data_IF_479917363789
#
_entry.id   IF_479917363789
#
_cell.length_a   1.000
_cell.length_b   1.000
_cell.length_c   1.000
_cell.angle_alpha   90.00
_cell.angle_beta   90.00
_cell.angle_gamma   90.00
#
_symmetry.space_group_name_H-M   'P 1'
#
loop_
_entity.id
_entity.type
_entity.pdbx_description
1 polymer ?
#
# COMPACT_ATOMS: atom_id res chain seq x y z
N UNK A 1 -41.58 -16.78 -16.89
CA UNK A 1 -40.93 -17.57 -16.31
C UNK A 1 -39.74 -15.86 -16.28
N UNK A 2 -39.49 -15.20 -15.22
CA UNK A 2 -38.51 -14.32 -14.70
C UNK A 2 -37.43 -15.23 -14.82
N UNK A 3 -36.60 -14.74 -15.52
CA UNK A 3 -34.91 -14.99 -14.74
C UNK A 3 -34.49 -14.29 -13.99
N UNK A 4 -34.14 -14.61 -12.92
CA UNK A 4 -33.27 -13.69 -11.84
C UNK A 4 -32.22 -13.71 -12.28
N UNK A 5 -31.54 -12.76 -12.44
CA UNK A 5 -30.61 -12.24 -13.11
C UNK A 5 -29.59 -12.07 -11.45
N UNK A 6 -29.17 -13.24 -11.30
CA UNK A 6 -28.13 -12.71 -9.96
C UNK A 6 -26.75 -12.11 -10.70
N UNK A 7 -27.09 -10.77 -10.22
CA UNK A 7 -26.23 -9.70 -9.85
C UNK A 7 -24.82 -10.57 -8.91
N UNK A 8 -24.11 -11.24 -9.32
CA UNK A 8 -23.10 -11.43 -8.57
C UNK A 8 -21.70 -10.40 -9.25
N UNK A 9 -21.30 -9.56 -7.57
CA UNK A 9 -20.37 -9.17 -7.93
C UNK A 9 -19.28 -9.89 -8.66
N UNK A 10 -18.63 -9.33 -9.60
CA UNK A 10 -17.42 -9.85 -10.34
C UNK A 10 -16.31 -9.87 -9.48
N UNK A 11 -15.06 -10.48 -9.82
CA UNK A 11 -14.05 -10.62 -8.80
C UNK A 11 -13.51 -9.22 -8.91
N UNK A 12 -13.19 -9.25 -7.38
CA UNK A 12 -12.27 -7.46 -6.69
C UNK A 12 -10.83 -8.07 -6.04
N UNK A 13 -10.32 -7.01 -5.99
CA UNK A 13 -9.18 -7.08 -5.60
C UNK A 13 -9.41 -6.29 -4.28
N UNK A 14 -8.92 -6.62 -3.29
CA UNK A 14 -9.44 -6.29 -1.80
C UNK A 14 -8.14 -6.31 -0.92
N UNK A 15 -8.16 -5.77 0.67
CA UNK A 15 -7.33 -5.92 1.45
C UNK A 15 -7.23 -7.29 1.97
N UNK A 16 -6.26 -8.13 2.26
CA UNK A 16 -6.25 -9.16 3.16
C UNK A 16 -5.37 -9.20 4.54
N UNK A 17 -6.27 -10.17 5.34
CA UNK A 17 -5.99 -10.40 6.88
C UNK A 17 -6.58 -9.49 7.53
N UNK A 18 -7.08 -9.48 8.74
CA UNK A 18 -8.06 -9.30 9.80
C UNK A 18 -7.58 -8.45 10.54
N UNK A 19 -6.94 -7.23 10.02
CA UNK A 19 -6.95 -5.93 10.58
C UNK A 19 -8.05 -5.20 10.24
N UNK A 20 -8.80 -4.70 11.24
CA UNK A 20 -9.79 -3.44 11.48
C UNK A 20 -9.28 -2.31 10.56
N UNK A 21 -10.01 -1.60 9.63
CA UNK A 21 -8.98 -0.20 9.10
C UNK A 21 -8.85 0.89 10.10
N UNK A 22 -8.11 0.04 10.60
CA UNK A 22 -7.03 1.46 11.60
C UNK A 22 -6.50 2.08 10.45
N UNK A 23 -6.42 3.41 10.85
CA UNK A 23 -5.71 4.23 9.97
C UNK A 23 -4.28 4.05 10.86
N UNK A 24 -3.28 3.37 10.64
CA UNK A 24 -1.82 3.24 10.94
C UNK A 24 -1.56 4.41 9.83
N UNK A 25 -1.10 5.58 10.75
CA UNK A 25 0.23 6.50 9.77
C UNK A 25 1.47 6.28 10.33
N UNK A 26 2.10 6.00 9.14
CA UNK A 26 4.05 6.01 9.20
C UNK A 26 4.68 6.66 9.46
N UNK A 27 5.66 7.31 10.68
CA UNK A 27 6.39 8.58 10.11
C UNK A 27 7.63 8.04 9.60
N UNK A 28 7.95 8.35 8.60
CA UNK A 28 9.81 8.07 7.63
C UNK A 28 10.11 9.63 7.70
N UNK A 29 11.16 8.92 8.49
CA UNK A 29 12.85 10.26 8.38
C UNK A 29 13.25 10.10 6.90
N UNK A 30 14.06 11.19 6.67
CA UNK A 30 15.05 11.17 5.57
C UNK A 30 14.88 10.68 4.20
N UNK A 31 13.47 11.17 3.86
CA UNK A 31 13.11 10.45 2.90
C UNK A 31 13.60 11.35 1.66
N UNK A 32 13.92 10.42 0.39
CA UNK A 32 14.62 11.20 -1.12
C UNK A 32 13.98 10.58 -2.35
N UNK A 33 14.50 10.80 -3.34
CA UNK A 33 15.11 10.21 -4.55
C UNK A 33 15.75 9.54 -4.41
N UNK A 34 16.95 9.50 -3.73
CA UNK A 34 18.29 8.66 -3.62
C UNK A 34 17.87 7.36 -3.17
N UNK A 35 17.36 7.71 -1.69
CA UNK A 35 17.06 6.84 -0.56
C UNK A 35 15.49 6.79 -0.36
N UNK A 36 14.32 6.74 -1.05
CA UNK A 36 12.69 6.46 -1.41
C UNK A 36 12.44 5.53 0.10
N UNK A 37 11.43 5.77 0.61
CA UNK A 37 10.72 5.49 1.93
C UNK A 37 9.81 4.14 0.91
N UNK A 38 10.45 2.83 1.98
CA UNK A 38 9.51 1.30 1.33
C UNK A 38 8.45 1.32 2.72
N UNK A 39 7.37 0.82 2.39
CA UNK A 39 6.40 0.32 2.91
C UNK A 39 5.17 -0.79 2.15
N UNK A 40 5.63 -1.47 3.43
CA UNK A 40 4.89 -2.87 3.03
C UNK A 40 4.02 -3.55 4.24
N UNK A 41 3.75 -4.86 4.70
CA UNK A 41 2.65 -5.49 5.39
C UNK A 41 1.61 -4.69 4.97
N UNK A 42 1.29 -4.55 3.39
CA UNK A 42 -0.22 -4.58 2.67
C UNK A 42 -0.45 -5.78 1.96
N UNK A 43 -1.35 -6.29 3.27
CA UNK A 43 -1.74 -7.68 1.92
C UNK A 43 -2.63 -7.90 1.22
N UNK A 44 -2.86 -8.15 -0.32
CA UNK A 44 -4.02 -8.06 -1.18
C UNK A 44 -4.61 -9.46 -1.88
N UNK A 45 -5.46 -9.84 -1.60
CA UNK A 45 -5.85 -10.49 -2.11
C UNK A 45 -7.47 -10.57 -3.45
N UNK A 46 -7.50 -11.46 -3.98
CA UNK A 46 -8.61 -11.33 -5.15
C UNK A 46 -9.70 -12.26 -4.82
N UNK A 47 -10.85 -11.58 -4.89
CA UNK A 47 -11.96 -12.19 -4.49
C UNK A 47 -12.84 -13.02 -6.11
N UNK A 48 -12.95 -14.79 -5.72
CA UNK A 48 -13.35 -15.36 -6.88
C UNK A 48 -12.21 -15.20 -7.44
N UNK A 49 -12.20 -16.43 -8.82
CA UNK A 49 -11.32 -16.86 -10.16
C UNK A 49 -10.53 -15.66 -10.71
N UNK A 50 -9.01 -15.85 -10.98
CA UNK A 50 -8.52 -14.89 -11.28
C UNK A 50 -6.95 -14.44 -10.77
N UNK A 51 -6.82 -13.40 -11.24
CA UNK A 51 -5.23 -12.80 -10.88
C UNK A 51 -5.76 -11.24 -11.31
N UNK A 52 -5.39 -10.17 -10.01
CA UNK A 52 -5.03 -8.72 -10.46
C UNK A 52 -3.77 -8.20 -10.46
N UNK A 53 -4.02 -7.60 -11.45
CA UNK A 53 -2.68 -6.48 -12.38
C UNK A 53 -2.78 -5.37 -12.07
N UNK A 54 -2.13 -4.93 -10.59
CA UNK A 54 -2.06 -3.91 -10.15
C UNK A 54 -1.52 -2.42 -11.22
N UNK A 55 -2.13 -1.81 -11.70
CA UNK A 55 -1.53 -0.41 -12.66
C UNK A 55 -0.96 0.61 -12.05
N UNK A 56 -1.51 1.54 -10.81
CA UNK A 56 -1.50 2.22 -10.80
C UNK A 56 -1.41 2.48 -8.81
N UNK A 57 -1.12 3.39 -8.68
CA UNK A 57 -0.70 3.69 -6.64
C UNK A 57 -0.87 5.08 -6.69
N UNK A 58 -1.75 5.71 -6.36
CA UNK A 58 -2.00 6.90 -5.77
C UNK A 58 -1.91 7.40 -4.13
N UNK A 59 -1.60 8.35 -3.60
CA UNK A 59 -1.77 8.79 -2.63
C UNK A 59 -3.19 9.28 -2.09
N UNK A 60 -3.99 8.85 -1.13
CA UNK A 60 -5.39 9.49 -0.39
C UNK A 60 -5.33 10.44 0.08
N UNK A 61 -5.64 12.01 -0.55
CA UNK A 61 -5.91 12.72 0.75
C UNK A 61 -4.32 13.22 0.77
N UNK A 62 -3.70 13.38 -0.24
CA UNK A 62 -2.06 13.88 0.44
C UNK A 62 -1.86 15.29 0.95
N UNK A 63 -0.65 15.36 1.26
CA UNK A 63 -0.71 16.79 2.47
C UNK A 63 1.24 16.91 1.57
N UNK A 64 1.24 17.83 0.05
CA UNK A 64 2.63 17.82 -0.52
C UNK A 64 2.71 16.93 -1.41
N UNK A 65 3.68 17.03 -2.23
CA UNK A 65 3.79 15.94 -3.09
C UNK A 65 4.82 14.65 -2.91
N UNK A 66 4.05 13.65 -3.26
CA UNK A 66 4.60 12.05 -3.13
C UNK A 66 4.50 11.58 -4.09
N UNK A 67 5.49 11.45 -4.50
CA UNK A 67 5.88 10.43 -5.79
C UNK A 67 6.16 8.60 -5.60
N UNK A 68 5.27 8.05 -6.17
CA UNK A 68 5.15 6.47 -6.15
C UNK A 68 6.36 6.36 -7.40
N UNK A 69 7.77 5.97 -6.39
CA UNK A 69 8.87 5.43 -7.49
C UNK A 69 8.97 4.34 -8.20
N UNK A 70 8.66 3.05 -7.39
CA UNK A 70 8.19 1.64 -8.02
C UNK A 70 6.91 1.29 -6.66
N UNK A 71 6.26 0.23 -7.41
CA UNK A 71 5.89 -0.99 -6.17
C UNK A 71 5.85 -2.27 -6.84
N UNK A 72 5.85 -3.23 -6.04
CA UNK A 72 5.68 -4.75 -6.46
C UNK A 72 4.86 -5.51 -5.70
N UNK A 73 4.64 -6.85 -5.79
CA UNK A 73 3.74 -8.03 -5.52
C UNK A 73 4.82 -9.01 -4.86
N UNK A 74 4.60 -9.32 -3.59
CA UNK A 74 5.42 -11.15 -4.27
C UNK A 74 4.19 -12.27 -3.14
N UNK A 75 4.63 -13.09 -2.35
CA UNK A 75 3.93 -13.73 -2.02
C UNK A 75 3.90 -13.68 -0.73
N UNK A 76 2.89 -13.40 0.36
CA UNK A 76 3.13 -12.78 1.46
C UNK A 76 4.19 -13.58 2.77
N UNK A 77 5.02 -13.29 2.88
CA UNK A 77 5.76 -14.18 3.94
C UNK A 77 5.55 -14.72 5.02
N UNK A 78 4.29 -13.90 5.81
CA UNK A 78 3.75 -14.13 7.30
C UNK A 78 2.80 -15.57 6.60
N UNK A 79 2.65 -15.73 6.13
CA UNK A 79 2.08 -17.17 5.67
C UNK A 79 2.56 -17.95 6.27
N UNK A 80 4.63 -18.31 5.80
CA UNK A 80 5.41 -19.36 6.24
C UNK A 80 6.22 -18.54 7.07
N UNK A 81 6.07 -17.87 7.89
CA UNK A 81 6.49 -17.83 9.45
C UNK A 81 7.80 -16.32 9.06
N UNK A 82 7.66 -16.28 7.71
CA UNK A 82 8.89 -14.80 7.64
C UNK A 82 8.24 -13.72 7.83
N UNK A 83 9.49 -12.37 7.63
CA UNK A 83 8.48 -11.36 8.14
C UNK A 83 8.27 -10.53 7.09
N UNK A 84 7.01 -9.39 7.17
CA UNK A 84 6.59 -9.32 5.98
C UNK A 84 7.79 -7.47 6.24
N UNK A 85 7.47 -6.86 4.60
CA UNK A 85 8.37 -5.89 5.15
C UNK A 85 7.48 -4.57 5.70
N UNK A 86 8.54 -4.17 6.68
CA UNK A 86 7.56 -2.58 7.47
C UNK A 86 7.71 -1.67 6.54
N UNK A 87 8.44 -1.01 7.43
CA UNK A 87 8.44 0.86 7.10
C UNK A 87 10.81 0.57 7.09
N UNK A 88 10.63 0.47 5.90
CA UNK A 88 12.20 0.58 5.35
C UNK A 88 13.18 1.20 4.58
N UNK A 89 14.46 1.79 3.76
CA UNK A 89 14.66 2.20 3.08
C UNK A 89 15.56 1.56 2.02
N UNK A 90 15.72 2.14 0.86
CA UNK A 90 16.44 1.13 -0.55
C UNK A 90 15.40 0.64 -1.53
N UNK A 91 15.55 -0.64 -1.96
CA UNK A 91 14.64 -1.08 -2.99
C UNK A 91 14.01 -2.08 -2.46
N UNK A 92 13.04 -2.13 -2.78
CA UNK A 92 11.65 -3.51 -3.17
C UNK A 92 12.65 -4.78 -3.27
N UNK A 93 13.91 -4.51 -4.10
CA UNK A 93 13.97 -5.86 -5.02
C UNK A 93 15.60 -6.57 -3.70
N UNK A 94 15.98 -5.52 -2.63
CA UNK A 94 16.96 -6.16 -1.72
C UNK A 94 15.91 -6.67 -0.17
N UNK A 95 14.55 -6.54 -0.90
CA UNK A 95 13.52 -7.44 0.14
C UNK A 95 12.74 -8.52 -0.34
N UNK A 96 13.17 -9.17 -1.59
CA UNK A 96 12.66 -9.88 -2.20
C UNK A 96 11.50 -9.80 -3.28
N UNK A 97 10.88 -8.43 -3.02
CA UNK A 97 10.59 -8.33 -4.64
C UNK A 97 11.09 -8.60 -5.58
N UNK A 98 10.25 -8.97 -6.44
CA UNK A 98 10.27 -9.04 -8.48
C UNK A 98 9.86 -7.68 -8.74
N UNK A 99 10.04 -7.75 -10.02
CA UNK A 99 8.71 -6.54 -10.67
C UNK A 99 7.74 -7.06 -11.07
N UNK A 100 7.13 -7.58 -10.13
CA UNK A 100 5.67 -8.69 -10.22
C UNK A 100 4.79 -7.59 -9.81
N UNK A 101 3.95 -7.10 -10.67
CA UNK A 101 2.73 -6.33 -9.98
C UNK A 101 1.14 -7.25 -9.70
N UNK A 102 0.86 -8.70 -9.90
CA UNK A 102 0.06 -9.49 -9.85
C UNK A 102 -0.39 -9.94 -8.72
N UNK A 103 -1.78 -9.40 -8.38
CA UNK A 103 -2.13 -10.56 -6.80
C UNK A 103 -2.72 -11.49 -7.57
N UNK A 104 -2.46 -12.99 -6.95
CA UNK A 104 -3.18 -14.15 -7.58
C UNK A 104 -3.71 -14.80 -6.26
N UNK A 105 -3.47 -14.47 -5.00
CA UNK A 105 -3.54 -15.28 -4.22
C UNK A 105 -5.60 -14.56 -3.87
N UNK A 106 -5.83 -15.65 -3.44
CA UNK A 106 -7.58 -15.69 -3.20
C UNK A 106 -7.67 -15.27 -2.25
N UNK A 107 -8.76 -14.51 -1.87
CA UNK A 107 -9.70 -14.19 -0.86
C UNK A 107 -9.77 -15.51 -0.05
N UNK A 108 -9.64 -16.15 1.20
CA UNK A 108 -10.05 -17.28 2.07
C UNK A 108 -11.41 -17.14 2.87
N UNK A 109 -11.99 -18.46 3.27
CA UNK A 109 -13.05 -18.11 4.02
C UNK A 109 -12.47 -17.57 5.34
N UNK A 110 -12.66 -16.84 5.88
CA UNK A 110 -11.93 -15.82 6.74
C UNK A 110 -10.49 -15.61 6.82
N UNK A 111 -10.75 -14.46 7.80
CA UNK A 111 -9.65 -13.69 8.20
C UNK A 111 -7.70 -13.96 8.06
N UNK A 112 -7.47 -15.22 7.85
CA UNK A 112 -6.08 -15.73 7.69
C UNK A 112 -4.94 -15.07 7.12
N UNK A 113 -4.97 -13.94 6.76
CA UNK A 113 -3.67 -13.28 6.40
C UNK A 113 -3.39 -13.69 4.95
N UNK A 114 -4.04 -14.65 4.39
CA UNK A 114 -3.89 -14.76 3.00
C UNK A 114 -3.75 -13.81 2.17
N UNK A 115 -3.07 -13.60 1.21
CA UNK A 115 -3.12 -12.76 0.19
C UNK A 115 -1.60 -12.49 -0.56
N UNK A 116 -1.15 -11.85 -1.64
CA UNK A 116 0.10 -11.39 -2.31
C UNK A 116 0.15 -9.94 -0.99
N UNK A 117 1.63 -9.87 -0.82
CA UNK A 117 1.94 -8.38 0.10
C UNK A 117 2.33 -7.99 -1.08
N UNK A 118 1.78 -6.42 -0.92
CA UNK A 118 2.53 -5.40 -1.62
C UNK A 118 3.58 -4.18 -1.10
N UNK A 119 4.92 -4.29 -1.67
CA UNK A 119 5.37 -3.59 -1.57
C UNK A 119 5.52 -1.71 -2.41
N UNK A 120 5.61 -0.69 -1.97
CA UNK A 120 5.32 0.54 -1.75
C UNK A 120 7.21 1.11 -1.93
N UNK A 121 7.34 1.84 -2.93
CA UNK A 121 8.65 2.80 -2.71
C UNK A 121 8.57 4.23 -3.36
N UNK A 122 8.43 4.96 -2.33
CA UNK A 122 7.80 6.36 -2.05
C UNK A 122 9.35 7.31 -1.98
N UNK A 123 8.73 8.55 -2.68
CA UNK A 123 10.16 9.78 -2.38
C UNK A 123 9.03 10.88 -2.09
N UNK A 124 9.47 12.27 -1.64
CA UNK A 124 9.32 13.52 -1.43
C UNK A 124 10.40 14.39 -2.22
N UNK A 125 9.76 15.36 -2.90
CA UNK A 125 10.60 16.43 -3.91
C UNK A 125 11.87 17.04 -2.65
N UNK A 126 13.30 17.47 -3.11
CA UNK A 126 14.11 17.51 -2.08
C UNK A 126 13.51 18.94 -1.37
N UNK A 127 14.01 18.90 0.25
CA UNK A 127 13.42 19.49 1.02
C UNK A 127 12.21 19.42 1.46
N UNK A 128 11.23 19.09 1.16
CA UNK A 128 9.87 18.91 1.28
C UNK A 128 9.82 17.88 2.45
N UNK A 129 8.40 18.01 2.43
CA UNK A 129 7.79 17.07 3.60
C UNK A 129 6.33 16.73 3.31
N UNK A 130 6.10 15.53 3.01
CA UNK A 130 4.77 15.06 2.84
C UNK A 130 3.39 14.18 3.49
N UNK A 131 2.46 13.90 3.42
CA UNK A 131 1.99 12.86 4.14
C UNK A 131 0.10 12.45 3.17
N UNK A 132 0.40 11.56 3.70
CA UNK A 132 -1.00 10.63 3.25
C UNK A 132 -1.76 9.58 4.15
N UNK A 133 -3.04 9.78 3.83
CA UNK A 133 -4.12 9.34 4.71
C UNK A 133 -4.13 7.54 4.25
N UNK A 134 -4.12 7.05 3.33
CA UNK A 134 -3.62 6.22 2.36
C UNK A 134 -3.11 5.81 0.95
N UNK A 135 -3.34 4.62 0.33
CA UNK A 135 -3.18 4.07 -0.62
C UNK A 135 -4.44 3.94 -1.65
N UNK A 136 -4.56 4.42 -3.09
CA UNK A 136 -5.68 4.31 -3.99
C UNK A 136 -4.72 3.50 -4.86
N UNK A 137 -5.33 1.83 -5.09
CA UNK A 137 -4.64 0.86 -6.13
C UNK A 137 -5.27 0.71 -7.41
N UNK A 138 -5.44 1.06 -8.49
CA UNK A 138 -5.91 0.76 -9.45
C UNK A 138 -5.47 -0.35 -9.82
N UNK A 139 -6.07 -1.68 -10.65
CA UNK A 139 -5.90 -2.76 -10.87
C UNK A 139 -6.98 -2.97 -12.01
N UNK A 140 -6.49 -4.30 -12.66
CA UNK A 140 -7.44 -4.69 -13.58
C UNK A 140 -7.20 -6.30 -13.00
N UNK A 141 -8.81 -6.82 -13.69
CA UNK A 141 -8.81 -8.39 -13.56
C UNK A 141 -9.24 -8.89 -14.80
N UNK A 142 -8.82 -9.45 -15.70
CA UNK A 142 -8.95 -9.31 -17.30
C UNK A 142 -9.11 -8.26 -17.85
N UNK A 143 -9.86 -7.98 -18.63
CA UNK A 143 -10.44 -6.44 -19.14
C UNK A 143 -11.76 -5.44 -18.55
N UNK A 144 -11.47 -6.03 -16.98
CA UNK A 144 -11.94 -5.27 -16.06
C UNK A 144 -11.55 -4.29 -15.36
N UNK A 145 -11.62 -2.81 -14.99
CA UNK A 145 -11.12 -1.93 -14.61
C UNK A 145 -11.47 -1.40 -13.25
N UNK A 146 -10.51 -1.60 -12.21
CA UNK A 146 -11.23 -0.52 -10.96
C UNK A 146 -10.00 -0.14 -10.05
N UNK A 147 -10.58 0.28 -8.97
CA UNK A 147 -9.53 0.44 -7.41
C UNK A 147 -10.47 0.12 -6.18
N UNK A 148 -9.55 -0.18 -5.47
CA UNK A 148 -9.50 -0.07 -4.04
C UNK A 148 -8.71 0.49 -3.21
N UNK A 149 -8.55 0.74 -2.16
CA UNK A 149 -8.36 1.33 -1.16
C UNK A 149 -7.08 0.75 -0.19
N UNK A 150 -6.34 1.04 0.49
CA UNK A 150 -5.85 0.67 1.46
C UNK A 150 -5.37 1.61 2.60
N UNK A 151 -6.20 1.44 4.09
CA UNK A 151 -5.78 2.66 4.79
C UNK A 151 -5.10 2.45 5.62
N UNK A 152 -3.66 2.49 4.80
CA UNK A 152 -2.03 2.71 5.77
C UNK A 152 -1.40 4.05 4.99
N UNK A 153 -1.78 4.95 6.19
CA UNK A 153 -0.90 6.81 6.17
C UNK A 153 0.49 6.93 6.05
N UNK A 154 0.89 7.72 5.72
CA UNK A 154 2.89 7.60 5.44
C UNK A 154 2.62 9.36 6.12
N UNK A 155 3.91 9.66 7.13
CA UNK A 155 4.11 10.88 6.74
C UNK A 155 5.81 11.04 6.71
N UNK A 156 6.25 11.48 5.45
CA UNK A 156 7.61 11.45 4.97
C UNK A 156 8.23 13.08 5.25
N UNK A 157 9.39 12.66 5.86
CA UNK A 157 10.21 13.74 5.98
C UNK A 157 11.68 14.14 5.57
N UNK A 158 11.86 14.90 4.57
CA UNK A 158 12.76 15.22 4.26
C UNK A 158 14.24 15.20 5.00
N UNK A 159 13.94 15.68 5.98
CA UNK A 159 14.65 15.52 7.52
C UNK A 159 15.28 14.20 8.15
N UNK A 160 16.43 14.41 9.19
CA UNK A 160 16.55 13.12 9.59
C UNK A 160 15.39 12.74 10.81
N UNK A 161 14.89 13.59 11.57
CA UNK A 161 14.46 13.90 12.60
C UNK A 161 12.68 13.65 12.43
N UNK A 162 12.00 13.39 12.84
CA UNK A 162 10.53 13.50 12.50
C UNK A 162 9.81 14.69 13.94
N UNK A 163 10.99 14.98 14.56
CA UNK A 163 10.75 16.24 15.74
C UNK A 163 10.97 17.54 15.07
N UNK A 164 11.42 17.77 13.74
CA UNK A 164 11.92 18.60 13.16
C UNK A 164 10.30 19.60 12.55
N UNK A 165 10.35 20.70 12.79
CA UNK A 165 9.65 21.78 12.81
C UNK A 165 8.51 21.51 11.31
N UNK A 166 9.71 21.73 10.50
CA UNK A 166 8.69 21.50 9.30
C UNK A 166 8.11 19.83 9.23
N UNK A 167 8.64 18.63 9.25
CA UNK A 167 8.02 17.72 9.55
C UNK A 167 6.88 17.64 10.58
N UNK A 168 6.98 18.19 11.78
CA UNK A 168 6.05 18.12 12.81
C UNK A 168 4.47 18.80 12.22
N UNK A 169 4.71 19.98 11.43
CA UNK A 169 3.52 20.68 10.50
C UNK A 169 2.93 19.40 9.95
N UNK A 170 3.52 18.64 9.18
CA UNK A 170 2.64 18.09 8.58
C UNK A 170 2.09 16.68 9.40
N UNK A 171 2.44 16.49 10.51
CA UNK A 171 1.65 16.02 11.50
C UNK A 171 0.29 16.14 11.94
N UNK A 172 0.65 17.60 12.55
CA UNK A 172 -0.30 18.06 12.79
C UNK A 172 -1.82 18.63 12.17
N UNK A 173 -1.33 18.55 10.44
CA UNK A 173 -2.18 18.54 9.48
C UNK A 173 -3.16 17.35 9.71
N UNK A 174 -2.43 15.65 9.81
CA UNK A 174 -3.48 14.81 10.19
C UNK A 174 -4.06 14.83 11.87
N UNK A 175 -4.17 15.30 12.60
CA UNK A 175 -4.56 15.81 14.01
C UNK A 175 -3.56 14.85 14.81
N UNK A 176 -2.26 14.76 14.46
CA UNK A 176 -1.63 13.40 15.11
C UNK A 176 -0.24 14.65 16.25
N UNK A 177 -0.05 14.47 17.49
CA UNK A 177 0.94 15.40 17.97
C UNK A 177 1.77 14.46 18.03
N UNK A 178 3.44 14.87 17.81
CA UNK A 178 4.39 14.07 18.57
C UNK A 178 5.09 14.31 19.89
#
# INVERSE_FOLDING_TARGET
>A
MLAAACSGAGPELRPGGNGPPNTSIAGIPAVSAADPALLGGMVLCVTGPGSAVITAIKPIHPTGAIEVVDYATRPNPGQTGGEQLGVESGTLRAYGFSANRTVNAQCGDGDSGQGDELGIAVSVPPGTNAGTTGWEIDYRIGDHAASTSFPLGAILCSTPSLHDKPCKHVWQQFGLHL
#
